data_IF_597372871293
#
_entry.id   IF_597372871293
#
_cell.length_a   1.000
_cell.length_b   1.000
_cell.length_c   1.000
_cell.angle_alpha   90.00
_cell.angle_beta   90.00
_cell.angle_gamma   90.00
#
_symmetry.space_group_name_H-M   'P 1'
#
loop_
_entity.id
_entity.type
_entity.pdbx_description
1 polymer ?
#
# COMPACT_ATOMS: atom_id res chain seq x y z
N UNK A 1 -10.47 -20.54 -16.92
CA UNK A 1 -8.87 -19.74 -17.32
C UNK A 1 -10.18 -18.03 -17.96
N UNK A 2 -9.70 -16.61 -16.23
CA UNK A 2 -10.16 -15.60 -16.84
C UNK A 2 -9.22 -14.93 -17.72
N UNK A 3 -9.67 -13.84 -18.57
CA UNK A 3 -9.26 -13.11 -19.94
C UNK A 3 -8.60 -11.72 -19.06
N UNK A 4 -7.95 -11.25 -19.39
CA UNK A 4 -7.93 -9.24 -19.05
C UNK A 4 -7.16 -8.87 -20.17
N UNK A 5 -7.37 -7.49 -20.45
CA UNK A 5 -6.66 -6.46 -20.60
C UNK A 5 -4.57 -6.39 -20.90
N UNK A 6 -4.90 -6.71 -19.10
CA UNK A 6 -3.77 -6.45 -18.58
C UNK A 6 -3.65 -7.03 -17.32
N UNK A 7 -2.08 -7.62 -17.05
CA UNK A 7 -1.82 -8.47 -15.70
C UNK A 7 -1.04 -7.70 -15.82
N UNK A 8 -1.19 -6.67 -13.92
CA UNK A 8 -0.34 -6.12 -13.75
C UNK A 8 0.26 -6.93 -12.06
N UNK A 9 1.48 -7.26 -12.02
CA UNK A 9 2.48 -8.03 -10.73
C UNK A 9 2.76 -6.69 -9.98
N UNK A 10 1.93 -6.67 -8.42
CA UNK A 10 2.63 -5.50 -7.92
C UNK A 10 1.44 -5.04 -7.78
N UNK A 11 1.12 -4.23 -6.35
CA UNK A 11 0.57 -2.94 -6.08
C UNK A 11 1.10 -1.80 -5.66
N UNK A 12 2.56 -1.66 -6.26
CA UNK A 12 3.04 -0.30 -5.77
C UNK A 12 2.62 0.87 -6.52
N UNK A 13 3.23 1.60 -6.52
CA UNK A 13 2.86 3.18 -6.92
C UNK A 13 2.82 3.02 -8.48
N UNK A 14 3.62 2.22 -9.00
CA UNK A 14 3.19 2.19 -10.56
C UNK A 14 2.21 0.90 -11.23
N UNK A 15 2.14 -0.09 -10.61
CA UNK A 15 0.86 -0.87 -11.00
C UNK A 15 -0.63 -0.25 -10.84
N UNK A 16 -0.67 0.49 -9.71
CA UNK A 16 -2.00 0.99 -9.02
C UNK A 16 -2.05 2.31 -9.79
N UNK A 17 -1.35 2.85 -10.70
CA UNK A 17 -1.58 4.05 -11.55
C UNK A 17 -1.72 3.16 -12.63
N UNK A 18 -0.94 3.16 -13.26
CA UNK A 18 -1.45 1.82 -14.35
C UNK A 18 -2.97 1.38 -14.32
N UNK A 19 -3.14 0.72 -13.37
CA UNK A 19 -4.60 0.15 -13.01
C UNK A 19 -5.39 0.91 -13.21
N UNK A 20 -5.53 2.09 -12.62
CA UNK A 20 -6.26 3.05 -12.66
C UNK A 20 -6.39 4.16 -14.47
N UNK A 21 -5.49 3.81 -14.70
CA UNK A 21 -5.69 4.58 -15.97
C UNK A 21 -5.98 3.59 -17.32
N UNK A 22 -5.48 2.39 -16.99
CA UNK A 22 -6.59 1.62 -18.07
C UNK A 22 -7.79 1.47 -17.84
N UNK A 23 -8.39 1.01 -16.28
CA UNK A 23 -9.22 0.81 -15.62
C UNK A 23 -10.39 2.42 -16.66
N UNK A 24 -9.76 3.25 -15.97
CA UNK A 24 -10.77 4.41 -17.08
C UNK A 24 -10.94 4.46 -18.23
N UNK A 25 -9.96 3.86 -18.71
CA UNK A 25 -9.90 3.08 -20.58
C UNK A 25 -10.97 2.60 -20.95
N UNK A 26 -11.95 1.86 -19.92
CA UNK A 26 -12.68 0.58 -20.11
C UNK A 26 -11.87 -0.87 -20.30
N UNK A 27 -10.73 -1.12 -19.95
CA UNK A 27 -9.78 -2.02 -19.72
C UNK A 27 -9.83 -3.24 -19.15
N UNK A 28 -10.03 -4.38 -19.10
CA UNK A 28 -10.08 -5.05 -17.78
C UNK A 28 -8.88 -5.34 -17.59
N UNK A 29 -8.82 -5.14 -16.24
CA UNK A 29 -7.32 -5.39 -15.49
C UNK A 29 -6.93 -6.86 -14.30
N UNK A 30 -6.31 -7.20 -14.21
CA UNK A 30 -6.11 -7.99 -13.22
C UNK A 30 -4.78 -7.02 -12.54
N UNK A 31 -5.25 -7.00 -11.08
CA UNK A 31 -3.84 -6.58 -10.15
C UNK A 31 -3.64 -7.96 -9.27
N UNK A 32 -2.42 -7.97 -9.16
CA UNK A 32 -2.24 -8.93 -8.47
C UNK A 32 -1.29 -8.78 -7.39
N UNK A 33 -1.29 -9.30 -5.95
CA UNK A 33 -0.54 -8.64 -4.51
C UNK A 33 -0.24 -10.00 -3.74
N UNK A 34 0.95 -10.07 -3.54
CA UNK A 34 1.54 -11.32 -2.69
C UNK A 34 1.13 -10.78 -1.53
N UNK A 35 0.82 -9.73 -0.60
CA UNK A 35 0.41 -9.37 0.37
C UNK A 35 -0.44 -8.08 1.04
N UNK A 36 -1.25 -8.43 1.38
CA UNK A 36 -2.29 -7.32 2.16
C UNK A 36 -1.95 -6.58 2.80
N UNK A 37 -0.50 -6.71 3.07
CA UNK A 37 -0.01 -5.36 3.91
C UNK A 37 0.69 -4.67 3.19
N UNK A 38 1.16 -4.81 1.81
CA UNK A 38 1.60 -3.77 0.95
C UNK A 38 0.99 -3.22 -0.20
N UNK A 39 -0.66 -3.47 -0.07
CA UNK A 39 -1.00 -2.75 -1.22
C UNK A 39 -1.02 -1.33 -0.87
N UNK A 40 -0.49 -0.43 -2.23
CA UNK A 40 -0.29 0.56 -2.34
C UNK A 40 1.32 1.18 -2.57
N UNK A 41 1.63 0.12 -2.16
CA UNK A 41 3.47 -0.06 -2.31
C UNK A 41 4.27 0.15 -1.27
N UNK A 42 5.57 0.45 -1.38
CA UNK A 42 6.58 0.87 -0.58
C UNK A 42 6.35 1.77 0.26
N UNK A 43 6.44 3.27 -0.54
CA UNK A 43 6.44 4.60 0.17
C UNK A 43 5.00 4.68 1.28
N UNK A 44 4.18 3.94 1.04
CA UNK A 44 2.88 4.04 2.46
C UNK A 44 3.54 3.22 2.95
N UNK A 45 3.68 2.28 3.01
CA UNK A 45 3.67 0.67 4.16
C UNK A 45 4.90 0.72 4.89
N UNK A 46 6.53 0.73 4.09
CA UNK A 46 7.62 1.10 4.73
C UNK A 46 8.44 2.14 4.38
N UNK A 47 8.22 2.71 4.07
CA UNK A 47 9.13 3.77 3.40
C UNK A 47 8.74 5.00 3.77
N UNK A 48 8.43 6.03 2.70
CA UNK A 48 8.01 7.24 2.92
C UNK A 48 7.56 7.58 4.07
N UNK A 49 6.19 7.76 4.21
CA UNK A 49 4.82 7.76 4.93
C UNK A 49 5.17 7.39 6.39
N UNK A 50 5.27 6.11 6.92
CA UNK A 50 6.02 6.02 7.91
C UNK A 50 7.42 6.71 8.66
N UNK A 51 7.92 6.77 7.55
CA UNK A 51 9.87 7.76 8.00
C UNK A 51 8.89 9.40 8.03
N UNK A 52 8.33 9.73 7.34
CA UNK A 52 7.82 11.15 7.60
C UNK A 52 6.79 11.05 9.23
N UNK A 53 6.18 10.61 9.32
CA UNK A 53 5.43 10.53 10.34
C UNK A 53 6.11 10.42 11.45
N UNK A 54 7.17 9.36 12.17
CA UNK A 54 8.01 9.24 12.99
C UNK A 54 9.14 10.86 12.74
N UNK A 55 9.23 10.98 12.41
CA UNK A 55 10.25 12.31 11.80
C UNK A 55 9.23 13.73 12.38
N UNK A 56 7.88 13.90 11.91
CA UNK A 56 6.92 14.87 12.45
C UNK A 56 6.72 14.61 13.87
N UNK A 57 6.61 13.14 14.72
CA UNK A 57 6.24 12.85 15.97
C UNK A 57 7.50 13.33 16.93
N UNK A 58 8.45 12.99 16.29
CA UNK A 58 10.03 13.20 16.68
C UNK A 58 10.28 15.08 17.26
N UNK A 59 9.79 15.86 15.93
CA UNK A 59 10.08 17.14 16.00
C UNK A 59 9.03 17.52 16.86
N UNK A 60 7.77 17.24 17.35
CA UNK A 60 6.78 17.79 17.93
C UNK A 60 7.35 17.60 19.57
N UNK A 61 8.33 16.54 19.86
CA UNK A 61 8.21 15.93 20.81
C UNK A 61 9.86 16.59 21.46
N UNK A 62 10.87 17.36 20.04
CA UNK A 62 11.62 18.29 20.92
C UNK A 62 11.63 19.13 21.00
N UNK A 63 10.37 19.78 20.52
CA UNK A 63 9.62 21.40 20.64
C UNK A 63 9.55 21.29 22.24
N UNK A 64 9.05 20.42 23.42
CA UNK A 64 8.84 20.15 24.54
C UNK A 64 9.82 20.68 24.86
N UNK A 65 11.12 20.29 25.24
CA UNK A 65 12.49 20.52 25.24
C UNK A 65 12.55 19.80 26.59
N UNK A 66 13.15 19.99 27.93
CA UNK A 66 13.23 18.56 28.70
C UNK A 66 12.28 17.97 29.23
N UNK A 67 12.13 16.45 28.99
CA UNK A 67 11.29 16.40 29.38
C UNK A 67 11.88 14.41 30.33
N UNK A 68 11.39 14.12 30.57
CA UNK A 68 11.58 12.87 31.77
C UNK A 68 11.56 11.77 30.50
N UNK A 69 12.88 10.22 30.78
CA UNK A 69 12.51 9.36 30.03
C UNK A 69 10.95 8.85 29.91
N UNK A 70 10.40 8.77 30.84
CA UNK A 70 8.95 8.09 30.74
C UNK A 70 8.15 8.14 30.15
N UNK A 71 8.00 9.74 29.87
CA UNK A 71 7.14 11.14 28.88
C UNK A 71 7.35 10.63 27.70
N UNK A 72 9.50 10.41 27.41
CA UNK A 72 9.54 10.76 26.46
C UNK A 72 9.31 8.86 25.67
N UNK A 73 9.38 8.02 26.21
CA UNK A 73 9.04 6.29 26.22
C UNK A 73 7.06 6.38 25.74
N UNK A 74 6.52 7.26 26.74
CA UNK A 74 5.34 7.34 26.06
C UNK A 74 4.66 7.89 24.88
N UNK A 75 5.70 9.08 24.68
CA UNK A 75 5.90 9.91 23.46
C UNK A 75 5.94 8.68 22.00
N UNK A 76 7.08 8.15 22.36
CA UNK A 76 7.43 7.01 21.03
C UNK A 76 6.19 6.02 20.71
N UNK A 77 5.63 5.51 22.10
CA UNK A 77 4.72 4.32 21.46
C UNK A 77 3.50 5.59 20.97
N UNK A 78 2.90 6.37 21.04
CA UNK A 78 2.08 7.21 20.73
C UNK A 78 2.38 7.74 19.27
N UNK A 79 4.16 7.42 19.44
CA UNK A 79 4.10 8.11 17.77
C UNK A 79 3.96 6.59 16.97
N UNK A 80 4.55 5.79 17.02
CA UNK A 80 4.25 4.01 16.78
C UNK A 80 3.24 4.23 16.34
N UNK A 81 1.73 4.20 17.51
CA UNK A 81 0.32 4.23 16.79
C UNK A 81 -0.40 4.84 16.22
N UNK A 82 0.59 6.22 15.74
CA UNK A 82 0.12 6.89 15.05
C UNK A 82 0.55 6.54 13.19
N UNK A 83 2.03 6.10 13.60
CA UNK A 83 2.29 5.49 11.96
C UNK A 83 1.59 4.46 11.91
N UNK A 84 1.12 3.65 12.29
CA UNK A 84 0.53 2.62 12.35
C UNK A 84 -1.31 3.15 11.30
N UNK A 85 -1.68 4.09 12.21
CA UNK A 85 -2.63 4.40 11.99
C UNK A 85 -2.53 4.89 10.84
N UNK A 86 -1.62 5.79 9.87
CA UNK A 86 -1.52 5.98 8.52
C UNK A 86 -1.31 5.89 8.00
N UNK A 87 -0.39 4.55 8.24
CA UNK A 87 0.08 3.59 7.43
C UNK A 87 -1.73 2.53 6.98
N UNK A 88 -2.22 2.10 7.67
CA UNK A 88 -3.41 1.41 7.75
C UNK A 88 -4.44 2.35 6.91
N UNK A 89 -4.52 3.51 7.15
CA UNK A 89 -5.67 4.20 6.83
C UNK A 89 -5.34 4.21 4.86
N UNK A 90 -3.92 4.47 4.98
CA UNK A 90 -3.24 4.58 3.58
C UNK A 90 -3.50 3.59 2.49
N UNK A 91 -3.18 3.07 3.10
CA UNK A 91 -3.36 1.04 2.52
C UNK A 91 -4.90 0.80 2.01
N UNK A 92 -5.53 1.02 2.87
CA UNK A 92 -7.39 0.98 3.00
C UNK A 92 -7.66 1.72 1.32
N UNK A 93 -7.42 2.86 1.82
CA UNK A 93 -7.67 3.91 0.64
C UNK A 93 -7.70 3.79 -0.39
N UNK A 94 -6.14 2.94 -0.64
CA UNK A 94 -5.64 2.72 -2.36
C UNK A 94 -6.23 1.10 -2.69
N UNK A 95 -6.72 0.32 -1.93
CA UNK A 95 -7.25 -0.71 -1.89
C UNK A 95 -8.65 -0.34 -2.67
N UNK A 96 -9.07 0.00 -1.90
CA UNK A 96 -10.52 0.61 -1.59
C UNK A 96 -10.92 1.45 -3.11
N UNK A 97 -10.11 2.22 -3.57
CA UNK A 97 -9.82 3.39 -4.47
C UNK A 97 -9.90 2.26 -5.88
N UNK A 98 -9.49 1.25 -5.95
CA UNK A 98 -9.45 0.37 -7.14
C UNK A 98 -10.44 -0.31 -7.19
N UNK A 99 -10.43 -1.34 -5.85
CA UNK A 99 -11.52 -2.45 -5.80
C UNK A 99 -12.87 -2.09 -6.46
N UNK A 100 -13.24 -0.40 -6.50
CA UNK A 100 -14.51 0.26 -6.43
C UNK A 100 -14.60 0.22 -8.04
N UNK A 101 -13.64 -0.21 -8.93
CA UNK A 101 -13.47 0.02 -10.53
C UNK A 101 -13.72 -1.51 -10.84
N UNK A 102 -15.18 -1.44 -11.37
CA UNK A 102 -15.66 -2.69 -11.76
C UNK A 102 -14.89 -3.43 -13.10
N UNK A 103 -14.24 -2.38 -14.04
CA UNK A 103 -12.97 -3.16 -14.67
C UNK A 103 -11.49 -3.75 -13.91
N UNK A 104 -11.64 -3.51 -12.68
CA UNK A 104 -10.00 -3.73 -11.90
C UNK A 104 -10.63 -5.22 -11.11
N UNK A 105 -9.63 -6.11 -11.09
CA UNK A 105 -9.74 -7.05 -10.31
C UNK A 105 -8.76 -7.56 -9.63
N UNK A 106 -8.89 -7.33 -8.61
CA UNK A 106 -7.48 -7.64 -7.19
C UNK A 106 -7.28 -9.02 -6.92
N UNK A 107 -6.52 -9.70 -7.08
CA UNK A 107 -5.90 -11.06 -6.72
C UNK A 107 -4.56 -10.77 -5.27
N UNK A 108 -5.32 -11.81 -4.26
CA UNK A 108 -3.74 -12.03 -3.28
C UNK A 108 -3.09 -13.00 -3.77
N UNK A 109 -1.70 -12.88 -3.96
CA UNK A 109 -1.33 -14.72 -4.11
C UNK A 109 0.15 -14.28 -4.86
N UNK A 110 0.86 -14.81 -4.77
CA UNK A 110 2.03 -14.85 -5.66
C UNK A 110 2.10 -15.57 -7.49
N UNK A 111 1.93 -14.62 -7.88
CA UNK A 111 2.64 -14.27 -9.39
C UNK A 111 3.78 -15.35 -10.12
N UNK A 112 3.23 -15.86 -10.80
CA UNK A 112 4.44 -16.48 -11.70
C UNK A 112 3.69 -16.57 -13.10
N UNK A 113 4.80 -16.66 -13.95
CA UNK A 113 4.43 -16.59 -15.60
C UNK A 113 4.57 -18.03 -15.78
N UNK A 114 3.26 -18.64 -16.65
CA UNK A 114 3.31 -19.46 -17.26
C UNK A 114 3.62 -20.32 -18.96
N UNK A 115 3.36 -18.54 -19.19
CA UNK A 115 3.37 -18.47 -21.02
C UNK A 115 3.81 -17.04 -20.92
N UNK A 116 4.05 -16.68 -22.34
CA UNK A 116 3.88 -14.92 -22.50
C UNK A 116 2.89 -14.38 -22.66
N UNK A 117 1.75 -15.06 -22.25
CA UNK A 117 0.51 -15.03 -22.19
C UNK A 117 -0.01 -15.24 -21.13
N UNK A 118 0.50 -15.79 -20.42
CA UNK A 118 -0.70 -16.76 -19.09
C UNK A 118 0.28 -16.61 -17.93
N UNK A 119 -0.47 -16.04 -16.79
CA UNK A 119 0.30 -16.12 -15.69
C UNK A 119 -0.54 -16.49 -14.17
N UNK A 120 -0.13 -17.58 -13.82
CA UNK A 120 -0.71 -18.04 -12.33
C UNK A 120 -0.82 -17.18 -11.06
N UNK A 121 -1.63 -17.37 -10.45
CA UNK A 121 -2.05 -16.60 -9.04
C UNK A 121 -1.62 -18.15 -8.02
N UNK A 122 -0.86 -18.37 -7.40
CA UNK A 122 -0.78 -19.09 -5.54
C UNK A 122 -1.41 -18.28 -4.73
N UNK A 123 -2.45 -18.24 -4.40
CA UNK A 123 -2.82 -17.48 -2.86
C UNK A 123 -2.10 -17.81 -1.80
#
# INVERSE_FOLDING_TARGET
MKKYDAVIIGFGKGGKTLAGKLAGEGKAVALIEKSDKMYGGTCINVGCIPSKSLVRSSQMTEAKGKISFEEKAELYRTAIEEKRRVTSLLRKKNFDKLNHLEAVTIYNGTASFLSNTQVNVVP
#
